data_IF_227363513202
#
_entry.id   IF_227363513202
#
_cell.length_a   1.000
_cell.length_b   1.000
_cell.length_c   1.000
_cell.angle_alpha   90.00
_cell.angle_beta   90.00
_cell.angle_gamma   90.00
#
_symmetry.space_group_name_H-M   'P 1'
#
loop_
_entity.id
_entity.type
_entity.pdbx_description
1 polymer ?
#
# COMPACT_ATOMS: atom_id res chain seq x y z
N UNK A 1 11.53 -8.59 -16.15
CA UNK A 1 10.97 -7.37 -15.83
C UNK A 1 11.56 -6.43 -17.05
N UNK A 2 12.80 -5.74 -16.78
CA UNK A 2 13.16 -5.01 -17.05
C UNK A 2 13.13 -4.96 -19.03
N UNK A 3 13.81 -6.33 -19.08
CA UNK A 3 13.86 -6.78 -20.57
C UNK A 3 12.25 -6.66 -21.87
N UNK A 4 11.61 -6.53 -20.58
CA UNK A 4 9.67 -6.40 -21.21
C UNK A 4 9.26 -5.16 -20.85
N UNK A 5 10.07 -4.08 -20.57
CA UNK A 5 9.81 -2.58 -20.36
C UNK A 5 9.42 -2.28 -19.18
N UNK A 6 9.34 -3.42 -18.43
CA UNK A 6 8.33 -3.40 -17.23
C UNK A 6 9.27 -2.82 -16.08
N UNK A 7 9.46 -1.17 -15.74
CA UNK A 7 10.30 -0.78 -14.74
C UNK A 7 10.14 -0.36 -12.98
N UNK A 8 8.80 -0.14 -13.25
CA UNK A 8 8.16 -0.17 -12.17
C UNK A 8 7.69 -1.15 -11.15
N UNK A 9 8.24 -1.33 -9.70
CA UNK A 9 8.19 -2.71 -9.01
C UNK A 9 7.78 -2.53 -7.91
N UNK A 10 7.39 -2.98 -7.43
CA UNK A 10 6.78 -2.75 -5.75
C UNK A 10 7.23 -4.38 -5.12
N UNK A 11 8.47 -4.17 -4.51
CA UNK A 11 8.82 -4.83 -3.25
C UNK A 11 8.19 -5.64 -2.22
N UNK A 12 7.60 -6.18 -2.17
CA UNK A 12 6.82 -7.32 -0.81
C UNK A 12 7.55 -8.32 -0.88
N UNK A 13 7.39 -9.17 0.41
CA UNK A 13 7.31 -10.79 0.64
C UNK A 13 6.37 -11.11 0.67
N UNK A 14 5.05 -10.69 0.38
CA UNK A 14 3.45 -11.15 0.26
C UNK A 14 3.23 -12.01 2.29
N UNK A 15 1.93 -12.00 1.70
CA UNK A 15 1.49 -12.78 3.20
C UNK A 15 1.97 -13.71 3.78
N UNK A 16 1.97 -14.74 4.75
CA UNK A 16 2.10 -15.61 4.95
C UNK A 16 1.50 -17.18 4.11
N UNK A 17 1.82 -18.10 4.09
CA UNK A 17 1.21 -19.08 3.53
C UNK A 17 -0.62 -19.25 3.54
N UNK A 18 -0.17 -19.76 4.97
CA UNK A 18 -1.51 -19.68 5.85
C UNK A 18 -2.64 -18.78 5.38
N UNK A 19 -2.50 -17.80 4.95
CA UNK A 19 -3.36 -17.22 4.31
C UNK A 19 -3.86 -17.46 2.97
N UNK A 20 -3.23 -17.92 2.13
CA UNK A 20 -3.65 -18.50 0.89
C UNK A 20 -4.32 -19.76 0.92
N UNK A 21 -4.71 -20.38 -0.70
CA UNK A 21 -5.28 -21.41 -0.48
C UNK A 21 -4.52 -22.76 -0.65
N UNK A 22 -2.81 -22.62 0.08
CA UNK A 22 -1.85 -23.60 -0.44
C UNK A 22 -1.18 -23.66 0.76
N UNK A 23 -2.31 -23.93 2.26
CA UNK A 23 -1.45 -23.30 3.39
C UNK A 23 -0.79 -24.37 3.99
N UNK A 24 -0.69 -25.72 3.40
CA UNK A 24 0.71 -26.37 3.75
C UNK A 24 1.91 -26.47 2.97
N UNK A 25 2.04 -24.78 1.58
CA UNK A 25 2.93 -24.82 1.22
C UNK A 25 4.51 -24.32 2.34
N UNK A 26 5.52 -24.70 1.98
CA UNK A 26 6.92 -24.70 2.37
C UNK A 26 6.98 -23.08 3.11
N UNK A 27 7.02 -22.56 3.88
CA UNK A 27 7.27 -21.33 4.06
C UNK A 27 9.15 -20.64 3.78
N UNK A 28 9.17 -19.86 2.99
CA UNK A 28 10.65 -19.46 2.23
C UNK A 28 10.96 -17.89 2.91
N UNK A 29 11.81 -17.84 3.95
CA UNK A 29 12.51 -16.51 4.57
C UNK A 29 13.98 -16.15 4.12
N UNK A 30 13.80 -16.21 3.15
CA UNK A 30 15.55 -15.51 2.29
C UNK A 30 15.49 -14.29 2.79
N UNK A 31 14.60 -13.38 2.81
CA UNK A 31 14.88 -12.12 2.18
C UNK A 31 13.82 -11.07 3.02
N UNK A 32 13.79 -10.39 3.60
CA UNK A 32 12.68 -9.33 4.34
C UNK A 32 12.58 -8.58 3.22
N UNK A 33 11.96 -7.09 3.50
CA UNK A 33 11.30 -6.19 2.56
C UNK A 33 12.35 -5.67 2.24
N UNK A 34 12.88 -4.93 3.28
CA UNK A 34 14.45 -4.20 2.86
C UNK A 34 15.92 -4.86 2.52
N UNK A 35 15.57 -6.04 2.63
CA UNK A 35 16.35 -6.85 1.66
C UNK A 35 16.45 -7.01 0.31
N UNK A 36 14.91 -7.46 -0.19
CA UNK A 36 14.88 -7.40 -1.22
C UNK A 36 14.60 -6.18 -1.66
N UNK A 37 14.50 -4.96 -1.49
CA UNK A 37 14.50 -3.76 -2.56
C UNK A 37 16.05 -3.40 -2.23
N UNK A 38 16.78 -3.46 -1.57
CA UNK A 38 18.65 -3.48 -1.15
C UNK A 38 18.67 -4.40 -2.86
N UNK A 39 18.32 -5.53 -2.92
CA UNK A 39 18.27 -6.70 -4.52
C UNK A 39 18.62 -5.64 -4.92
N UNK A 40 17.05 -5.52 -5.43
CA UNK A 40 16.59 -4.90 -6.81
C UNK A 40 17.33 -3.61 -6.89
N UNK A 41 17.62 -2.52 -5.83
CA UNK A 41 18.75 -1.75 -6.17
C UNK A 41 20.16 -1.96 -6.60
N UNK A 42 20.60 -2.89 -6.05
CA UNK A 42 22.07 -3.68 -6.62
C UNK A 42 21.49 -4.14 -8.15
N UNK A 43 20.82 -4.53 -8.49
CA UNK A 43 20.71 -5.28 -9.97
C UNK A 43 20.69 -4.04 -10.87
N UNK A 44 19.52 -2.81 -10.20
CA UNK A 44 19.56 -1.35 -10.79
C UNK A 44 20.84 -0.83 -11.01
N UNK A 45 22.01 -1.09 -10.39
CA UNK A 45 23.22 -0.34 -10.28
C UNK A 45 24.03 -1.02 -11.29
N UNK A 46 23.49 -2.31 -11.67
CA UNK A 46 24.48 -3.00 -12.77
C UNK A 46 25.54 -3.93 -12.17
N UNK A 47 24.68 -4.58 -11.16
CA UNK A 47 25.52 -5.43 -10.09
C UNK A 47 24.69 -6.89 -9.66
N UNK A 48 25.16 -8.15 -9.49
CA UNK A 48 24.94 -9.24 -8.98
C UNK A 48 25.33 -8.84 -7.43
N UNK A 49 24.33 -9.59 -6.37
CA UNK A 49 24.96 -8.99 -5.03
C UNK A 49 26.40 -10.01 -5.03
N UNK A 50 26.83 -10.92 -5.70
CA UNK A 50 28.39 -11.10 -5.80
C UNK A 50 28.87 -10.07 -6.48
N UNK A 51 28.44 -9.35 -6.74
CA UNK A 51 29.34 -8.08 -7.19
C UNK A 51 30.08 -8.21 -8.60
N UNK A 52 29.56 -9.68 -8.98
CA UNK A 52 29.84 -9.58 -10.78
C UNK A 52 28.78 -8.49 -11.38
N UNK A 53 29.42 -8.05 -12.52
CA UNK A 53 28.62 -6.83 -13.53
C UNK A 53 27.62 -7.30 -14.02
N UNK A 54 27.08 -6.59 -13.81
CA UNK A 54 25.32 -6.87 -14.83
C UNK A 54 25.39 -6.02 -16.54
N UNK A 55 24.80 -6.38 -17.28
CA UNK A 55 25.00 -5.47 -19.02
C UNK A 55 24.20 -6.09 -19.06
N UNK A 56 23.20 -5.25 -19.86
CA UNK A 56 22.85 -3.64 -19.23
C UNK A 56 22.34 -3.95 -17.84
N UNK A 57 22.17 -2.69 -17.30
CA UNK A 57 21.77 -3.05 -16.61
C UNK A 57 20.44 -2.46 -16.06
N UNK A 58 19.33 -3.17 -15.77
CA UNK A 58 18.35 -2.93 -15.36
C UNK A 58 17.49 -1.39 -15.07
N UNK A 59 16.79 -1.25 -16.00
CA UNK A 59 16.06 0.05 -15.50
C UNK A 59 14.63 -0.23 -14.13
N UNK A 60 14.81 0.37 -12.82
CA UNK A 60 13.94 -0.40 -12.36
C UNK A 60 13.86 0.94 -11.05
N UNK A 61 12.63 1.48 -11.28
CA UNK A 61 11.64 2.38 -10.16
C UNK A 61 11.48 1.63 -9.38
N UNK A 62 11.89 1.62 -8.14
CA UNK A 62 11.42 0.37 -6.95
C UNK A 62 10.60 1.14 -5.55
N UNK A 63 9.74 0.42 -5.61
CA UNK A 63 8.43 0.51 -4.29
C UNK A 63 8.68 -0.37 -3.46
N UNK A 64 7.93 0.35 -2.44
CA UNK A 64 8.07 -0.36 -1.05
C UNK A 64 6.58 -0.55 -0.65
N UNK A 65 6.28 -1.65 0.24
CA UNK A 65 4.60 -1.40 0.87
C UNK A 65 4.55 -1.76 2.08
N UNK A 66 3.88 -0.51 2.74
CA UNK A 66 3.76 -0.47 4.67
C UNK A 66 2.20 -0.33 4.95
N UNK A 67 2.13 -0.81 6.17
CA UNK A 67 0.90 -0.98 6.70
C UNK A 67 0.62 0.22 8.07
N UNK A 68 0.24 1.34 8.12
CA UNK A 68 0.00 2.30 8.56
C UNK A 68 -0.53 1.70 9.83
N UNK A 69 -1.56 1.45 9.63
CA UNK A 69 -2.45 0.81 10.53
C UNK A 69 -2.31 -0.49 11.65
N UNK A 70 -1.29 -0.84 11.48
CA UNK A 70 -0.74 -2.39 12.12
C UNK A 70 0.31 -2.28 13.34
N UNK A 71 0.17 -2.63 14.53
CA UNK A 71 0.84 -2.26 15.23
C UNK A 71 2.19 -3.10 15.42
N UNK A 72 3.39 -2.60 16.22
CA UNK A 72 3.43 -1.52 17.19
C UNK A 72 3.41 -0.55 15.73
N UNK A 73 2.53 0.86 15.94
CA UNK A 73 2.62 2.16 15.15
C UNK A 73 3.93 3.34 14.85
N UNK A 74 4.86 3.35 15.47
CA UNK A 74 5.97 4.01 15.93
C UNK A 74 7.00 3.46 14.90
N UNK A 75 7.17 1.83 15.30
CA UNK A 75 7.77 1.21 14.24
C UNK A 75 7.68 1.28 12.94
N UNK A 76 6.20 1.29 12.54
CA UNK A 76 6.09 1.43 11.07
C UNK A 76 6.63 2.71 10.45
N UNK A 77 7.20 3.72 10.75
CA UNK A 77 8.13 4.90 10.47
C UNK A 77 9.23 4.39 10.45
N UNK A 78 9.76 3.75 11.54
CA UNK A 78 11.17 3.13 11.53
C UNK A 78 11.48 2.35 10.31
N UNK A 79 10.38 1.45 9.32
CA UNK A 79 10.44 0.38 8.92
C UNK A 79 10.52 0.89 7.74
N UNK A 80 9.95 2.28 7.45
CA UNK A 80 10.35 3.23 6.24
C UNK A 80 11.48 4.03 5.78
N UNK A 81 12.49 4.34 7.00
CA UNK A 81 13.57 4.90 7.20
C UNK A 81 14.26 3.49 6.81
N UNK A 82 13.84 2.50 7.05
CA UNK A 82 15.03 1.43 6.33
C UNK A 82 14.73 1.08 5.03
N UNK A 83 13.43 1.08 4.36
CA UNK A 83 13.21 0.90 2.99
C UNK A 83 13.78 1.78 2.20
N UNK A 84 13.67 3.26 3.00
CA UNK A 84 13.99 4.30 1.80
C UNK A 84 15.64 4.58 2.05
N UNK A 85 16.46 3.75 2.93
CA UNK A 85 17.64 3.99 2.99
C UNK A 85 18.39 2.40 2.05
N UNK A 86 17.23 1.32 1.58
CA UNK A 86 17.06 0.54 0.71
C UNK A 86 17.24 0.59 -0.83
N UNK A 87 16.58 1.89 -1.09
CA UNK A 87 16.43 2.41 -2.33
C UNK A 87 15.08 2.22 -2.44
N UNK A 88 14.12 2.25 -1.77
CA UNK A 88 12.76 2.39 -2.20
C UNK A 88 12.47 3.72 -2.58
N UNK A 89 11.42 4.16 -3.53
CA UNK A 89 11.47 5.36 -4.10
C UNK A 89 9.72 6.21 -3.38
N UNK A 90 9.05 5.04 -3.72
CA UNK A 90 7.33 4.74 -3.45
C UNK A 90 6.84 3.90 -2.51
N UNK A 91 6.05 4.50 -1.87
CA UNK A 91 5.45 3.07 -0.47
C UNK A 91 3.70 3.48 -0.74
N UNK A 92 3.50 2.18 -1.28
CA UNK A 92 2.27 1.86 -1.58
C UNK A 92 1.83 1.46 0.01
N UNK A 93 0.60 1.91 0.47
CA UNK A 93 0.17 1.82 2.05
C UNK A 93 -1.09 0.88 1.78
N UNK A 94 -1.15 -0.09 2.70
CA UNK A 94 -1.96 -0.86 2.93
C UNK A 94 -3.29 -0.18 2.99
N UNK A 95 -4.67 -0.29 2.83
CA UNK A 95 -6.04 0.30 3.18
C UNK A 95 -6.02 0.58 4.50
N UNK A 96 -6.22 1.71 4.81
CA UNK A 96 -6.58 1.80 6.18
C UNK A 96 -8.16 2.47 6.30
N UNK A 97 -8.47 2.15 7.60
CA UNK A 97 -9.90 2.71 7.52
C UNK A 97 -9.93 3.83 8.72
N UNK A 98 -8.60 3.97 9.20
CA UNK A 98 -8.43 4.99 10.35
C UNK A 98 -7.78 6.28 10.24
N UNK A 99 -8.32 7.18 9.82
CA UNK A 99 -7.93 8.31 8.96
C UNK A 99 -6.65 9.17 10.17
N UNK A 100 -6.75 8.77 11.35
CA UNK A 100 -6.33 9.55 12.38
C UNK A 100 -4.82 8.57 12.65
N UNK A 101 -4.90 7.38 12.42
CA UNK A 101 -3.72 6.39 12.30
C UNK A 101 -2.77 6.74 11.02
N UNK A 102 -3.49 7.11 9.82
CA UNK A 102 -2.51 7.51 8.23
C UNK A 102 -2.50 8.55 8.43
N UNK A 103 -3.12 9.57 9.48
CA UNK A 103 -2.38 11.00 9.50
C UNK A 103 -0.79 10.80 10.63
N UNK A 104 -1.25 10.59 11.74
CA UNK A 104 0.09 10.62 12.57
C UNK A 104 1.09 9.05 11.58
N UNK A 105 0.81 8.36 11.58
CA UNK A 105 2.26 7.74 10.26
C UNK A 105 2.40 9.06 9.36
N UNK A 106 1.95 9.80 8.42
CA UNK A 106 2.24 10.74 7.24
C UNK A 106 3.22 11.77 7.94
N UNK A 107 2.35 12.47 9.18
CA UNK A 107 3.15 13.14 9.72
C UNK A 107 4.84 12.66 10.29
N UNK A 108 4.61 11.77 11.30
CA UNK A 108 5.63 11.01 11.23
C UNK A 108 7.04 10.96 10.45
N UNK A 109 6.53 10.89 9.27
CA UNK A 109 7.45 10.46 8.00
C UNK A 109 8.09 11.85 7.40
N UNK A 110 7.23 12.66 7.66
CA UNK A 110 7.38 14.35 7.29
C UNK A 110 8.01 14.74 7.91
N UNK A 111 8.27 14.80 9.86
CA UNK A 111 9.01 14.91 10.64
C UNK A 111 10.36 14.54 10.73
N UNK A 112 10.66 13.22 10.27
CA UNK A 112 12.33 12.46 9.65
C UNK A 112 12.42 12.98 8.43
N UNK A 113 11.78 14.15 7.62
CA UNK A 113 12.08 14.37 6.45
C UNK A 113 12.55 13.24 5.28
N UNK A 114 11.58 12.40 5.42
CA UNK A 114 11.43 11.27 4.46
C UNK A 114 10.44 11.57 3.35
N UNK A 115 9.65 12.42 3.49
CA UNK A 115 8.73 12.65 2.71
C UNK A 115 9.35 13.41 1.31
N UNK A 116 10.70 13.70 1.36
CA UNK A 116 11.39 13.95 0.38
C UNK A 116 12.11 12.92 -0.38
N UNK A 117 12.37 11.98 -0.02
CA UNK A 117 12.80 11.24 -0.76
C UNK A 117 11.82 9.98 -0.99
N UNK A 118 10.96 9.88 -0.40
CA UNK A 118 9.83 8.93 -1.16
C UNK A 118 8.80 8.81 -1.41
N UNK A 119 7.55 8.77 -2.35
CA UNK A 119 6.03 9.43 -2.50
C UNK A 119 5.36 8.36 -1.68
N UNK A 120 4.43 8.78 -0.94
CA UNK A 120 3.74 8.55 -0.31
C UNK A 120 2.18 7.51 -1.18
N UNK A 121 1.63 6.92 -0.84
CA UNK A 121 0.77 6.63 -2.19
C UNK A 121 -0.18 6.04 -1.58
N UNK A 122 -1.59 5.76 -0.42
CA UNK A 122 -2.23 5.29 0.67
C UNK A 122 -3.21 4.48 -0.76
N UNK A 123 -4.15 3.58 -0.19
CA UNK A 123 -4.81 2.56 -0.85
C UNK A 123 -5.99 2.92 -0.09
N UNK A 124 -7.10 2.93 -1.57
CA UNK A 124 -8.53 3.05 -1.32
C UNK A 124 -9.18 2.11 -1.97
N UNK A 125 -9.92 1.83 -1.30
CA UNK A 125 -11.38 0.51 -2.37
C UNK A 125 -12.47 1.01 -3.11
N UNK A 126 -12.62 0.67 -3.65
CA UNK A 126 -14.29 1.08 -4.43
C UNK A 126 -14.93 -0.49 -4.38
N UNK A 127 -15.83 0.02 -3.22
CA UNK A 127 -16.79 -1.49 -2.95
C UNK A 127 -18.37 -1.10 -2.94
N UNK A 128 -19.30 -1.93 -3.53
CA UNK A 128 -20.64 -1.75 -3.20
C UNK A 128 -21.68 -1.87 -1.92
N UNK A 129 -21.17 -2.24 -1.07
CA UNK A 129 -21.69 -2.33 -0.57
C UNK A 129 -20.89 -2.91 1.26
N UNK A 130 -21.84 -3.38 2.74
CA UNK A 130 -21.24 -4.20 3.48
C UNK A 130 -20.25 -5.16 3.40
N UNK A 131 -20.80 -6.21 2.65
CA UNK A 131 -20.49 -7.44 2.54
C UNK A 131 -18.87 -7.27 2.05
N UNK A 132 -17.99 -6.87 1.50
CA UNK A 132 -16.51 -6.32 1.38
C UNK A 132 -15.83 -6.02 2.47
N UNK A 133 -16.45 -4.68 3.23
CA UNK A 133 -16.20 -4.25 4.63
C UNK A 133 -15.83 -5.36 5.79
N UNK A 134 -17.02 -6.39 5.80
CA UNK A 134 -17.17 -7.37 6.84
C UNK A 134 -15.89 -8.69 6.41
N UNK A 135 -15.95 -8.99 5.13
CA UNK A 135 -14.88 -9.64 4.45
C UNK A 135 -13.69 -9.23 4.72
N UNK A 136 -12.97 -7.93 4.32
CA UNK A 136 -12.22 -7.87 4.33
C UNK A 136 -11.63 -7.32 6.30
N UNK A 137 -12.30 -6.99 7.09
CA UNK A 137 -12.08 -7.18 8.17
C UNK A 137 -11.86 -8.41 9.19
N UNK A 138 -12.30 -9.22 8.43
CA UNK A 138 -12.75 -10.73 9.13
C UNK A 138 -11.83 -11.95 8.10
N UNK A 139 -11.32 -11.63 7.52
CA UNK A 139 -10.65 -12.52 6.22
C UNK A 139 -9.40 -11.89 5.91
N UNK A 140 -9.33 -10.65 5.75
CA UNK A 140 -7.46 -10.03 5.39
C UNK A 140 -6.92 -9.82 6.15
N UNK A 141 -5.30 -10.82 6.58
CA UNK A 141 -4.55 -9.85 7.25
C UNK A 141 -4.13 -8.52 7.21
N UNK A 142 -4.09 -7.89 8.82
CA UNK A 142 -3.88 -6.50 8.82
C UNK A 142 -4.80 -5.67 8.07
N UNK A 143 -5.71 -5.73 8.26
CA UNK A 143 -6.93 -4.84 7.55
C UNK A 143 -8.30 -4.43 8.85
N UNK A 144 -8.33 -3.71 9.90
CA UNK A 144 -8.84 -3.20 10.75
C UNK A 144 -9.95 -2.27 10.22
N UNK A 145 -10.97 -2.81 10.49
CA UNK A 145 -12.43 -1.64 10.21
C UNK A 145 -13.45 -1.52 11.63
N UNK A 146 -13.26 -0.24 11.27
CA UNK A 146 -14.00 0.12 12.67
C UNK A 146 -15.25 0.00 12.36
N UNK A 147 -15.79 -0.40 13.49
CA UNK A 147 -17.85 -0.74 13.68
C UNK A 147 -18.79 0.21 13.25
N UNK A 148 -18.24 1.64 13.17
CA UNK A 148 -18.54 2.78 12.70
C UNK A 148 -18.86 2.81 11.55
N UNK A 149 -17.73 2.48 10.90
CA UNK A 149 -17.94 2.63 9.03
C UNK A 149 -18.41 1.29 8.46
N UNK A 150 -18.62 0.21 9.46
CA UNK A 150 -19.23 -0.97 8.55
C UNK A 150 -21.03 -0.64 9.13
N UNK A 151 -20.90 -0.27 9.85
CA UNK A 151 -22.36 0.45 10.45
C UNK A 151 -22.96 1.17 9.40
N UNK A 152 -22.22 2.36 9.16
CA UNK A 152 -22.94 2.98 8.30
C UNK A 152 -23.01 2.75 7.07
N UNK A 153 -22.33 2.26 6.44
CA UNK A 153 -22.88 1.55 5.09
C UNK A 153 -24.24 0.61 5.70
N UNK A 154 -24.08 -0.58 6.51
CA UNK A 154 -24.85 -1.38 6.77
C UNK A 154 -26.69 -0.55 6.86
N UNK A 155 -26.57 0.44 7.62
CA UNK A 155 -28.01 1.08 7.80
C UNK A 155 -28.08 2.23 6.67
N UNK A 156 -27.59 2.21 5.93
CA UNK A 156 -28.40 2.70 4.57
C UNK A 156 -28.97 2.21 3.62
N UNK A 157 -30.29 3.07 3.73
CA UNK A 157 -31.33 2.68 2.69
C UNK A 157 -30.23 2.31 1.03
N UNK A 158 -29.31 3.17 0.58
CA UNK A 158 -28.37 2.44 -0.63
C UNK A 158 -27.23 2.77 0.05
N UNK A 159 -26.55 1.15 0.19
CA UNK A 159 -25.45 0.79 0.76
C UNK A 159 -24.27 1.61 -0.60
N UNK A 160 -24.32 0.73 -1.70
CA UNK A 160 -23.31 1.16 -2.62
C UNK A 160 -23.57 2.92 -2.77
N UNK A 161 -24.14 3.19 -2.43
CA UNK A 161 -24.30 5.28 -2.70
C UNK A 161 -23.24 5.38 -1.60
N UNK A 162 -23.18 4.82 -0.29
CA UNK A 162 -22.92 4.90 1.31
C UNK A 162 -21.47 4.74 0.98
N UNK A 163 -21.08 3.34 0.38
CA UNK A 163 -19.60 2.83 0.27
C UNK A 163 -18.60 3.72 -0.71
N UNK A 164 -19.49 4.52 -1.28
CA UNK A 164 -18.40 5.22 -2.33
C UNK A 164 -18.33 6.44 -1.87
N UNK A 165 -19.79 6.94 -1.39
CA UNK A 165 -19.62 8.72 -0.28
C UNK A 165 -18.26 8.32 0.47
N UNK A 166 -18.47 6.94 1.45
CA UNK A 166 -17.32 7.21 2.37
C UNK A 166 -15.50 6.90 1.52
N UNK A 167 -15.62 5.82 0.78
CA UNK A 167 -14.65 5.91 -0.05
C UNK A 167 -13.87 7.75 -0.64
N UNK A 168 -14.66 8.36 -1.19
CA UNK A 168 -14.51 9.14 -0.99
C UNK A 168 -14.05 10.86 -0.47
N UNK A 169 -14.49 10.31 0.40
CA UNK A 169 -13.89 10.91 1.95
C UNK A 169 -13.17 10.82 2.66
N UNK A 170 -12.56 9.35 2.04
CA UNK A 170 -11.29 8.81 2.83
C UNK A 170 -10.34 9.08 1.36
N UNK A 171 -10.15 9.28 0.42
CA UNK A 171 -9.80 9.42 -0.68
C UNK A 171 -9.16 11.45 -0.73
N UNK A 172 -10.40 12.07 -0.26
CA UNK A 172 -10.20 13.26 -0.15
C UNK A 172 -8.89 13.71 0.78
N UNK A 173 -9.50 13.07 2.38
CA UNK A 173 -8.44 13.14 3.43
C UNK A 173 -7.20 12.36 3.00
N UNK A 174 -6.97 11.52 2.65
CA UNK A 174 -5.75 11.14 2.06
C UNK A 174 -4.98 12.00 1.48
N UNK A 175 -5.43 12.08 0.46
CA UNK A 175 -4.88 13.17 -0.65
C UNK A 175 -4.12 14.60 0.31
N UNK A 176 -5.30 15.31 1.59
CA UNK A 176 -4.95 15.86 1.99
C UNK A 176 -3.46 15.78 2.69
N UNK A 177 -3.08 14.65 3.07
CA UNK A 177 -1.87 14.87 3.96
C UNK A 177 -0.69 14.82 3.41
N UNK A 178 0.10 15.23 4.60
CA UNK A 178 1.50 15.70 3.85
C UNK A 178 2.50 14.60 4.08
N UNK A 179 3.10 14.66 2.59
CA UNK A 179 3.68 13.95 1.77
C UNK A 179 3.00 12.60 1.17
N UNK A 180 1.50 12.97 0.88
CA UNK A 180 1.04 11.95 -0.56
C UNK A 180 1.21 12.73 -1.97
N UNK A 181 1.44 11.73 -2.57
CA UNK A 181 1.33 12.35 -3.20
C UNK A 181 0.48 11.44 -4.93
N UNK A 182 -0.02 10.92 -4.32
CA UNK A 182 -1.44 9.85 -5.01
C UNK A 182 -2.36 8.89 -4.27
N UNK A 183 -3.28 8.18 -4.97
CA UNK A 183 -3.68 7.28 -4.40
C UNK A 183 -3.42 6.07 -5.29
N UNK A 184 -3.55 4.86 -4.49
CA UNK A 184 -3.57 3.49 -5.23
C UNK A 184 -5.04 2.94 -5.13
N UNK A 185 -5.74 2.90 -6.40
CA UNK A 185 -7.10 2.57 -6.23
C UNK A 185 -7.47 1.20 -6.59
N UNK A 186 -8.23 0.09 -5.80
CA UNK A 186 -8.57 -1.19 -5.77
C UNK A 186 -9.96 -1.07 -6.18
N UNK A 187 -10.16 -1.46 -7.85
CA UNK A 187 -11.77 -1.63 -8.14
C UNK A 187 -12.02 -2.81 -7.68
N UNK A 188 -13.00 -2.95 -6.93
CA UNK A 188 -13.86 -4.31 -6.80
C UNK A 188 -15.36 -3.94 -7.32
N UNK A 189 -15.73 -2.59 -8.08
CA UNK A 189 -17.29 -2.64 -8.31
C UNK A 189 -17.41 -2.73 -9.89
N UNK A 190 -16.55 -2.65 -10.96
CA UNK A 190 -16.50 -2.94 -12.16
C UNK A 190 -17.60 -2.73 -13.03
N UNK A 191 -17.77 -0.82 -12.41
CA UNK A 191 -18.46 0.07 -13.26
C UNK A 191 -18.20 1.41 -13.40
N UNK A 192 -18.42 2.22 -13.76
CA UNK A 192 -18.27 3.91 -13.96
C UNK A 192 -17.90 4.75 -12.42
N UNK A 193 -17.94 3.92 -11.43
CA UNK A 193 -17.29 4.71 -10.31
C UNK A 193 -16.18 4.56 -10.14
N UNK A 194 -14.96 4.13 -10.97
CA UNK A 194 -13.66 4.40 -10.77
C UNK A 194 -13.72 6.27 -11.51
N UNK A 195 -14.43 6.16 -12.85
CA UNK A 195 -14.63 7.19 -13.67
C UNK A 195 -15.20 8.38 -13.20
N UNK A 196 -16.24 8.16 -11.92
CA UNK A 196 -17.13 8.97 -11.00
C UNK A 196 -15.93 9.52 -10.05
N UNK A 197 -15.17 8.59 -9.19
CA UNK A 197 -14.05 9.33 -8.53
C UNK A 197 -13.24 10.36 -8.96
N UNK A 198 -12.70 9.63 -9.97
CA UNK A 198 -11.61 11.00 -10.70
C UNK A 198 -12.40 11.89 -11.15
N UNK A 199 -13.69 12.13 -11.28
CA UNK A 199 -14.37 13.47 -11.69
C UNK A 199 -14.12 14.57 -10.26
N UNK A 200 -14.74 13.30 -8.93
CA UNK A 200 -15.05 13.99 -7.78
C UNK A 200 -13.86 14.53 -7.24
N UNK A 201 -12.79 14.02 -7.68
CA UNK A 201 -11.31 14.64 -6.91
C UNK A 201 -10.82 15.38 -7.44
N UNK A 202 -10.80 15.80 -8.96
CA UNK A 202 -10.51 16.75 -9.54
C UNK A 202 -9.35 16.28 -10.95
#
# INVERSE_FOLDING_TARGET
>A
ASLHGIENICALTGDDVTAGDETEARRVFDLDGPQLIRVATTLARGEYLSGRKLDPAPHLFIGAVENPSAPPFEYRIQRVAKKVTAGAKFLQLQISYHPDRLEKFCKGIVELGLNKLIAIIPTIVLIKGVRPLKFMNEKVPGIDVPQEVIDRVEKSNNQSEEAYLQTLEFAQHALSLPGVRGLHVTDFRHDETLERLMSDLG
#
